data_IF_819376459292
#
_entry.id   IF_819376459292
#
_cell.length_a   1.000
_cell.length_b   1.000
_cell.length_c   1.000
_cell.angle_alpha   90.00
_cell.angle_beta   90.00
_cell.angle_gamma   90.00
#
_symmetry.space_group_name_H-M   'P 1'
#
loop_
_entity.id
_entity.type
_entity.pdbx_description
1 polymer ?
2 polymer ?
3 branched ?
4 branched ?
5 non-polymer ?
#
# COMPACT_ATOMS: atom_id res chain seq x y z
N UNK A 9 16.31 -9.00 -18.01
CA UNK A 9 17.15 -9.40 -16.86
C UNK A 9 16.47 -9.30 -15.49
N UNK A 10 16.00 -8.12 -15.04
CA UNK A 10 15.63 -7.98 -13.62
C UNK A 10 14.29 -8.58 -13.18
N UNK A 11 14.29 -8.77 -11.90
CA UNK A 11 13.38 -9.63 -11.17
C UNK A 11 12.12 -8.92 -10.73
N UNK A 12 12.21 -7.63 -10.45
CA UNK A 12 11.04 -6.93 -9.92
C UNK A 12 9.91 -6.88 -10.93
N UNK A 13 10.26 -6.77 -12.18
CA UNK A 13 9.24 -6.84 -13.23
C UNK A 13 8.93 -8.29 -13.61
N UNK A 14 9.29 -9.18 -12.70
CA UNK A 14 8.79 -10.57 -12.79
C UNK A 14 7.65 -10.75 -11.78
N UNK A 15 7.61 -9.83 -10.83
CA UNK A 15 6.59 -9.85 -9.75
C UNK A 15 5.63 -8.68 -9.77
N UNK A 16 6.08 -7.58 -10.38
CA UNK A 16 5.33 -6.32 -10.47
C UNK A 16 3.90 -6.56 -10.95
N UNK A 17 3.67 -7.09 -12.14
CA UNK A 17 2.31 -7.25 -12.64
C UNK A 17 1.43 -8.09 -11.73
N UNK A 18 2.08 -8.84 -10.85
CA UNK A 18 1.36 -9.76 -9.96
C UNK A 18 0.94 -8.96 -8.74
N UNK A 19 1.86 -8.12 -8.28
CA UNK A 19 1.56 -7.13 -7.24
C UNK A 19 0.36 -6.35 -7.68
N UNK A 20 0.51 -5.84 -8.86
CA UNK A 20 -0.41 -4.83 -9.32
C UNK A 20 -1.81 -5.39 -9.31
N UNK A 21 -1.93 -6.52 -9.92
CA UNK A 21 -3.22 -7.18 -10.03
C UNK A 21 -3.81 -7.55 -8.66
N UNK A 22 -2.92 -7.77 -7.68
CA UNK A 22 -3.31 -8.05 -6.27
C UNK A 22 -3.98 -6.84 -5.65
N UNK A 23 -3.28 -5.73 -5.77
CA UNK A 23 -3.68 -4.44 -5.23
C UNK A 23 -5.11 -4.15 -5.60
N UNK A 24 -5.34 -4.20 -6.91
CA UNK A 24 -6.62 -3.83 -7.51
C UNK A 24 -7.67 -4.75 -6.96
N UNK A 25 -7.23 -5.94 -6.72
CA UNK A 25 -8.16 -7.03 -6.43
C UNK A 25 -8.51 -6.99 -4.96
N UNK A 26 -7.58 -6.40 -4.24
CA UNK A 26 -7.72 -6.11 -2.82
C UNK A 26 -8.63 -4.91 -2.69
N UNK A 27 -8.32 -3.93 -3.51
CA UNK A 27 -9.06 -2.70 -3.56
C UNK A 27 -10.55 -3.03 -3.66
N UNK A 28 -10.88 -3.79 -4.68
CA UNK A 28 -12.27 -4.04 -5.03
C UNK A 28 -13.03 -4.68 -3.88
N UNK A 29 -12.26 -5.31 -3.00
CA UNK A 29 -12.82 -5.91 -1.80
C UNK A 29 -13.10 -4.84 -0.74
N UNK A 30 -12.19 -3.92 -0.66
CA UNK A 30 -12.42 -2.79 0.22
C UNK A 30 -13.55 -1.92 -0.31
N UNK A 31 -13.64 -1.81 -1.60
CA UNK A 31 -14.65 -0.91 -2.16
C UNK A 31 -16.03 -1.55 -2.09
N UNK A 32 -16.04 -2.88 -2.00
CA UNK A 32 -17.30 -3.65 -1.88
C UNK A 32 -17.83 -3.56 -0.44
N UNK A 33 -16.97 -3.11 0.43
CA UNK A 33 -17.35 -2.99 1.83
C UNK A 33 -18.18 -1.75 2.13
N UNK A 34 -17.66 -0.61 1.80
CA UNK A 34 -18.45 0.62 1.95
C UNK A 34 -18.26 1.54 0.76
N UNK A 35 -19.33 2.15 0.33
CA UNK A 35 -19.16 3.03 -0.82
C UNK A 35 -18.98 4.48 -0.36
N UNK A 36 -19.04 4.61 0.94
CA UNK A 36 -19.24 5.91 1.59
C UNK A 36 -17.99 6.43 2.27
N UNK A 37 -16.90 5.68 2.17
CA UNK A 37 -15.68 5.99 2.96
C UNK A 37 -14.41 6.04 2.11
N UNK A 38 -13.46 6.85 2.51
CA UNK A 38 -12.21 6.95 1.79
C UNK A 38 -11.42 5.66 1.97
N UNK A 39 -10.69 5.30 0.96
CA UNK A 39 -9.81 4.11 1.07
C UNK A 39 -8.36 4.51 0.83
N UNK A 40 -7.43 4.00 1.58
CA UNK A 40 -6.06 4.30 1.21
C UNK A 40 -5.13 3.23 1.74
N UNK A 41 -4.50 2.50 0.86
CA UNK A 41 -3.60 1.46 1.38
C UNK A 41 -2.24 1.54 0.75
N UNK A 42 -1.37 0.67 1.21
CA UNK A 42 -0.10 0.49 0.53
C UNK A 42 0.00 -0.96 0.16
N UNK A 43 -0.11 -1.24 -1.11
CA UNK A 43 -0.24 -2.62 -1.54
C UNK A 43 1.09 -3.33 -1.32
N UNK A 44 2.12 -2.56 -1.34
CA UNK A 44 3.46 -3.09 -1.11
C UNK A 44 3.68 -3.39 0.37
N UNK A 45 3.21 -2.51 1.23
CA UNK A 45 3.37 -2.74 2.67
C UNK A 45 2.66 -4.01 3.09
N UNK A 46 1.46 -4.15 2.60
CA UNK A 46 0.76 -5.41 2.82
C UNK A 46 1.47 -6.62 2.21
N UNK A 47 1.68 -6.58 0.91
CA UNK A 47 2.15 -7.76 0.17
C UNK A 47 3.48 -8.32 0.64
N UNK A 48 4.40 -7.47 0.97
CA UNK A 48 5.69 -7.99 1.43
C UNK A 48 5.64 -8.60 2.84
N UNK A 49 4.67 -8.18 3.62
CA UNK A 49 4.55 -8.73 4.96
C UNK A 49 4.11 -10.18 4.86
N UNK A 50 3.24 -10.45 3.94
CA UNK A 50 2.73 -11.82 3.76
C UNK A 50 3.67 -12.72 2.93
N UNK A 51 4.74 -12.18 2.47
CA UNK A 51 5.62 -13.06 1.72
C UNK A 51 6.79 -13.46 2.61
N UNK A 52 7.22 -12.55 3.45
CA UNK A 52 8.22 -13.02 4.38
C UNK A 52 7.58 -13.78 5.53
N UNK A 53 6.27 -13.76 5.57
CA UNK A 53 5.65 -14.68 6.51
C UNK A 53 5.64 -16.05 5.87
N UNK A 54 5.47 -16.01 4.56
CA UNK A 54 5.21 -17.27 3.84
C UNK A 54 6.46 -18.15 3.78
N UNK A 55 7.58 -17.50 3.95
CA UNK A 55 8.84 -18.19 4.21
C UNK A 55 8.69 -19.23 5.31
N UNK A 56 7.82 -18.94 6.27
CA UNK A 56 7.68 -19.73 7.50
C UNK A 56 6.48 -20.64 7.44
N UNK A 57 6.04 -20.86 6.23
CA UNK A 57 4.80 -21.60 6.01
C UNK A 57 5.03 -22.85 5.15
N UNK A 58 4.12 -23.80 5.28
CA UNK A 58 4.21 -25.08 4.57
C UNK A 58 2.81 -25.47 4.07
N UNK A 59 2.79 -26.29 3.04
CA UNK A 59 1.61 -26.91 2.38
C UNK A 59 0.49 -25.96 1.99
N UNK A 60 -0.75 -26.39 2.24
CA UNK A 60 -1.97 -25.64 1.91
C UNK A 60 -1.80 -24.18 2.27
N UNK A 61 -1.41 -23.97 3.51
CA UNK A 61 -1.53 -22.65 4.08
C UNK A 61 -0.50 -21.72 3.48
N UNK A 62 0.56 -22.34 2.99
CA UNK A 62 1.64 -21.62 2.31
C UNK A 62 1.13 -21.22 0.94
N UNK A 63 0.57 -22.21 0.31
CA UNK A 63 0.11 -22.05 -1.07
C UNK A 63 -0.90 -20.92 -1.20
N UNK A 64 -1.94 -20.95 -0.36
CA UNK A 64 -2.96 -19.88 -0.35
C UNK A 64 -2.33 -18.51 -0.21
N UNK A 65 -1.29 -18.40 0.58
CA UNK A 65 -0.78 -17.05 0.79
C UNK A 65 -0.23 -16.55 -0.53
N UNK A 66 0.69 -17.32 -1.05
CA UNK A 66 1.40 -16.91 -2.27
C UNK A 66 0.44 -16.77 -3.44
N UNK A 67 -0.40 -17.75 -3.52
CA UNK A 67 -1.45 -17.81 -4.54
C UNK A 67 -2.35 -16.60 -4.38
N UNK A 68 -2.66 -16.33 -3.13
CA UNK A 68 -3.60 -15.27 -2.74
C UNK A 68 -3.09 -13.91 -3.18
N UNK A 69 -1.79 -13.82 -3.26
CA UNK A 69 -1.13 -12.58 -3.67
C UNK A 69 -1.02 -12.42 -5.18
N UNK A 70 -1.85 -13.12 -5.93
CA UNK A 70 -1.76 -13.17 -7.38
C UNK A 70 -0.41 -13.72 -7.86
N UNK A 71 0.00 -14.85 -7.30
CA UNK A 71 1.12 -15.63 -7.86
C UNK A 71 0.65 -17.01 -8.34
N UNK A 72 1.11 -17.44 -9.49
CA UNK A 72 0.62 -18.71 -10.08
C UNK A 72 1.75 -19.74 -10.16
N UNK A 73 1.88 -20.45 -9.06
CA UNK A 73 3.08 -21.22 -8.70
C UNK A 73 3.61 -22.18 -9.77
N UNK A 74 2.72 -22.62 -10.65
CA UNK A 74 3.18 -23.51 -11.72
C UNK A 74 4.06 -22.72 -12.67
N UNK A 75 3.64 -21.50 -12.91
CA UNK A 75 4.33 -20.67 -13.90
C UNK A 75 5.56 -19.97 -13.34
N UNK A 76 5.58 -19.84 -12.04
CA UNK A 76 6.78 -19.23 -11.42
C UNK A 76 7.17 -19.93 -10.13
N UNK A 77 8.39 -20.46 -10.14
CA UNK A 77 8.95 -21.21 -8.99
C UNK A 77 9.04 -20.32 -7.76
N UNK A 78 8.60 -20.88 -6.64
CA UNK A 78 8.57 -20.23 -5.31
C UNK A 78 9.84 -19.40 -5.10
N UNK A 79 10.95 -20.06 -5.35
CA UNK A 79 12.25 -19.48 -5.07
C UNK A 79 12.49 -18.16 -5.80
N UNK A 80 11.83 -17.98 -6.93
CA UNK A 80 12.05 -16.75 -7.73
C UNK A 80 11.21 -15.58 -7.24
N UNK A 81 10.13 -15.89 -6.59
CA UNK A 81 9.27 -14.83 -6.11
C UNK A 81 10.00 -14.04 -5.02
N UNK A 82 10.67 -14.76 -4.16
CA UNK A 82 11.43 -14.12 -3.08
C UNK A 82 12.69 -13.44 -3.62
N UNK A 83 13.27 -14.00 -4.67
CA UNK A 83 14.44 -13.33 -5.27
C UNK A 83 13.97 -11.98 -5.81
N UNK A 84 12.76 -12.03 -6.34
CA UNK A 84 12.05 -10.86 -6.87
C UNK A 84 11.84 -9.83 -5.77
N UNK A 85 11.34 -10.30 -4.66
CA UNK A 85 11.08 -9.37 -3.58
C UNK A 85 12.39 -8.79 -3.09
N UNK A 86 13.39 -9.64 -2.97
CA UNK A 86 14.74 -9.19 -2.55
C UNK A 86 15.21 -8.06 -3.44
N UNK A 87 14.75 -8.09 -4.68
CA UNK A 87 15.18 -7.06 -5.61
C UNK A 87 14.37 -5.78 -5.49
N UNK A 88 13.06 -5.95 -5.44
CA UNK A 88 12.10 -4.83 -5.29
C UNK A 88 12.50 -3.91 -4.13
N UNK A 89 12.75 -4.54 -3.00
CA UNK A 89 13.10 -3.89 -1.73
C UNK A 89 14.46 -3.23 -1.77
N UNK A 90 15.33 -3.72 -2.65
CA UNK A 90 16.69 -3.18 -2.76
C UNK A 90 16.56 -1.85 -3.47
N UNK A 91 15.70 -1.92 -4.46
CA UNK A 91 15.55 -0.87 -5.47
C UNK A 91 14.73 0.30 -4.94
N UNK A 92 13.82 -0.03 -4.03
CA UNK A 92 13.02 1.00 -3.35
C UNK A 92 13.88 1.76 -2.36
N UNK A 93 14.75 1.04 -1.68
CA UNK A 93 15.57 1.68 -0.65
C UNK A 93 16.89 2.16 -1.22
N UNK A 94 16.89 2.47 -2.51
CA UNK A 94 18.05 3.15 -3.13
C UNK A 94 17.91 4.65 -2.93
N UNK A 95 19.03 5.31 -2.89
CA UNK A 95 19.05 6.76 -2.70
C UNK A 95 18.74 7.53 -3.98
N UNK A 96 17.45 7.69 -4.18
CA UNK A 96 16.99 8.78 -5.01
C UNK A 96 17.36 10.09 -4.33
N UNK A 97 18.02 10.92 -5.10
CA UNK A 97 18.68 12.10 -4.57
C UNK A 97 17.67 13.20 -4.28
N UNK A 98 16.49 13.05 -4.82
CA UNK A 98 15.51 14.12 -4.68
C UNK A 98 14.27 13.65 -3.91
N UNK A 99 14.04 12.37 -4.02
CA UNK A 99 12.86 11.73 -3.42
C UNK A 99 13.27 10.91 -2.21
N UNK A 100 12.53 10.98 -1.13
CA UNK A 100 12.83 10.08 -0.01
C UNK A 100 11.79 8.99 0.22
N UNK A 101 12.25 7.75 0.06
CA UNK A 101 11.45 6.52 0.16
C UNK A 101 12.23 5.44 0.90
N UNK A 102 11.60 4.88 1.93
CA UNK A 102 12.18 3.87 2.83
C UNK A 102 11.16 2.78 3.20
N UNK A 103 11.59 1.53 3.15
CA UNK A 103 10.80 0.41 3.69
C UNK A 103 11.64 -0.33 4.72
N UNK A 104 10.97 -1.07 5.55
CA UNK A 104 11.75 -1.85 6.52
C UNK A 104 10.91 -3.00 7.04
N UNK A 105 11.56 -4.12 7.30
CA UNK A 105 10.85 -5.30 7.82
C UNK A 105 11.47 -5.76 9.14
N UNK A 106 10.60 -5.98 10.13
CA UNK A 106 11.06 -6.37 11.47
C UNK A 106 10.35 -7.57 12.06
N UNK A 107 11.12 -8.39 12.73
CA UNK A 107 10.57 -9.47 13.56
C UNK A 107 10.76 -9.11 15.02
N UNK A 108 9.71 -9.33 15.76
CA UNK A 108 9.75 -9.21 17.21
C UNK A 108 9.34 -10.55 17.79
N UNK A 109 10.28 -11.19 18.46
CA UNK A 109 10.17 -12.57 18.92
C UNK A 109 10.28 -12.67 20.44
N UNK A 110 9.46 -13.52 21.04
CA UNK A 110 9.60 -13.74 22.49
C UNK A 110 10.87 -14.49 22.84
N UNK A 111 11.52 -14.05 23.92
CA UNK A 111 12.78 -14.61 24.48
C UNK A 111 12.80 -16.15 24.47
N UNK A 112 11.64 -16.70 24.80
CA UNK A 112 11.46 -18.14 25.04
C UNK A 112 11.54 -18.95 23.75
N UNK A 113 11.36 -18.28 22.63
CA UNK A 113 11.27 -18.98 21.33
C UNK A 113 12.63 -19.49 20.85
N UNK A 114 12.63 -20.72 20.33
CA UNK A 114 13.74 -21.21 19.48
C UNK A 114 13.29 -21.44 18.03
N UNK A 115 13.94 -20.76 17.12
CA UNK A 115 13.45 -20.71 15.74
C UNK A 115 14.17 -21.71 14.84
N UNK A 116 13.59 -21.93 13.70
CA UNK A 116 14.28 -22.69 12.66
C UNK A 116 15.30 -21.78 12.00
N UNK A 117 16.55 -22.08 12.32
CA UNK A 117 17.65 -21.12 12.07
C UNK A 117 17.76 -20.77 10.59
N UNK A 118 17.08 -21.53 9.77
CA UNK A 118 17.03 -21.24 8.33
C UNK A 118 16.07 -20.10 8.05
N UNK A 119 14.85 -20.23 8.57
CA UNK A 119 13.79 -19.21 8.45
C UNK A 119 14.32 -17.84 8.88
N UNK A 120 15.09 -17.86 9.92
CA UNK A 120 15.64 -16.60 10.38
C UNK A 120 16.54 -16.01 9.31
N UNK A 121 17.36 -16.89 8.76
CA UNK A 121 18.46 -16.44 7.90
C UNK A 121 17.85 -15.98 6.59
N UNK A 122 16.83 -16.71 6.21
CA UNK A 122 16.07 -16.40 5.00
C UNK A 122 15.56 -14.96 5.06
N UNK A 123 14.91 -14.63 6.15
CA UNK A 123 14.30 -13.30 6.22
C UNK A 123 15.36 -12.23 6.34
N UNK A 124 16.51 -12.63 6.80
CA UNK A 124 17.52 -11.62 7.09
C UNK A 124 18.18 -11.20 5.78
N UNK A 125 18.12 -12.13 4.89
CA UNK A 125 18.94 -12.04 3.69
C UNK A 125 18.08 -11.48 2.59
N UNK A 126 16.99 -12.17 2.38
CA UNK A 126 16.04 -11.86 1.32
C UNK A 126 15.28 -10.59 1.65
N UNK A 127 14.65 -10.55 2.79
CA UNK A 127 13.80 -9.40 3.01
C UNK A 127 14.46 -8.43 3.96
N UNK A 128 15.78 -8.59 4.03
CA UNK A 128 16.72 -7.71 4.76
C UNK A 128 16.23 -7.35 6.16
N UNK A 129 15.41 -8.24 6.70
CA UNK A 129 14.68 -8.01 7.95
C UNK A 129 15.56 -7.91 9.19
N UNK A 130 15.03 -7.20 10.17
CA UNK A 130 15.63 -6.97 11.49
C UNK A 130 14.95 -7.82 12.56
N UNK A 131 15.72 -8.32 13.50
CA UNK A 131 15.13 -9.26 14.45
C UNK A 131 15.35 -8.83 15.90
N UNK A 132 14.27 -8.75 16.62
CA UNK A 132 14.36 -8.29 18.00
C UNK A 132 13.82 -9.35 18.94
N UNK A 133 14.47 -9.45 20.08
CA UNK A 133 13.99 -10.31 21.17
C UNK A 133 13.21 -9.45 22.14
N UNK A 134 11.98 -9.82 22.41
CA UNK A 134 11.18 -9.15 23.45
C UNK A 134 10.57 -10.14 24.44
N UNK A 135 9.96 -9.58 25.46
CA UNK A 135 9.28 -10.33 26.51
C UNK A 135 7.80 -9.99 26.41
N UNK A 136 7.04 -10.84 25.75
CA UNK A 136 5.60 -10.60 25.54
C UNK A 136 4.79 -10.81 26.82
N UNK A 137 5.50 -10.96 27.92
CA UNK A 137 4.86 -10.98 29.23
C UNK A 137 4.58 -9.54 29.67
N UNK A 138 5.42 -8.61 29.27
CA UNK A 138 5.14 -7.20 29.57
C UNK A 138 4.44 -6.55 28.38
N UNK A 139 3.18 -6.90 28.27
CA UNK A 139 2.37 -6.52 27.11
C UNK A 139 2.51 -5.05 26.75
N UNK A 140 2.39 -4.17 27.74
CA UNK A 140 2.47 -2.74 27.47
C UNK A 140 3.87 -2.28 27.08
N UNK A 141 4.86 -3.02 27.47
CA UNK A 141 6.21 -2.58 27.14
C UNK A 141 6.56 -3.08 25.74
N UNK A 142 5.87 -4.13 25.36
CA UNK A 142 6.20 -4.76 24.08
C UNK A 142 5.47 -4.01 22.98
N UNK A 143 4.25 -3.65 23.32
CA UNK A 143 3.38 -2.78 22.53
C UNK A 143 4.10 -1.47 22.24
N UNK A 144 4.77 -0.98 23.25
CA UNK A 144 5.45 0.30 23.14
C UNK A 144 6.55 0.17 22.11
N UNK A 145 7.28 -0.90 22.29
CA UNK A 145 8.59 -1.03 21.65
C UNK A 145 8.42 -1.25 20.15
N UNK A 146 7.32 -1.90 19.85
CA UNK A 146 6.93 -2.10 18.46
C UNK A 146 6.47 -0.79 17.85
N UNK A 147 5.62 -0.08 18.57
CA UNK A 147 5.05 1.14 17.99
C UNK A 147 6.12 2.21 17.80
N UNK A 148 7.23 2.03 18.49
CA UNK A 148 8.31 2.98 18.31
C UNK A 148 9.00 2.71 17.00
N UNK A 149 9.07 1.46 16.64
CA UNK A 149 9.84 1.08 15.45
C UNK A 149 9.18 1.75 14.25
N UNK A 150 7.89 1.55 14.22
CA UNK A 150 7.03 2.10 13.19
C UNK A 150 6.97 3.62 13.29
N UNK A 151 7.02 4.16 14.48
CA UNK A 151 7.13 5.64 14.60
C UNK A 151 8.46 6.15 14.06
N UNK A 152 9.51 5.40 14.34
CA UNK A 152 10.86 5.79 13.92
C UNK A 152 11.04 5.63 12.43
N UNK A 153 10.38 4.64 11.90
CA UNK A 153 10.53 4.39 10.47
C UNK A 153 9.65 5.33 9.68
N UNK A 154 8.43 5.51 10.15
CA UNK A 154 7.48 6.30 9.36
C UNK A 154 7.62 7.77 9.70
N UNK A 155 8.71 8.06 10.35
CA UNK A 155 9.09 9.40 10.82
C UNK A 155 7.95 10.18 11.44
N UNK A 156 7.20 9.48 12.24
CA UNK A 156 6.26 10.15 13.11
C UNK A 156 4.87 10.17 12.50
N UNK A 157 4.74 9.57 11.34
CA UNK A 157 3.41 9.56 10.71
C UNK A 157 2.46 8.43 11.15
N UNK A 158 3.00 7.30 11.55
CA UNK A 158 2.16 6.20 12.09
C UNK A 158 2.59 5.79 13.50
N UNK A 159 1.74 6.12 14.46
CA UNK A 159 2.15 6.10 15.86
C UNK A 159 1.40 5.07 16.70
N UNK A 160 0.25 4.69 16.26
CA UNK A 160 -0.52 3.78 17.09
C UNK A 160 -0.92 2.56 16.29
N UNK A 161 0.06 1.86 15.78
CA UNK A 161 -0.29 0.76 14.85
C UNK A 161 -0.96 -0.37 15.61
N UNK A 162 -0.32 -0.70 16.68
CA UNK A 162 -0.83 -1.76 17.53
C UNK A 162 -1.51 -1.17 18.76
N UNK A 163 -2.84 -1.18 18.74
CA UNK A 163 -3.62 -0.69 19.87
C UNK A 163 -3.89 -1.80 20.88
N UNK A 164 -4.28 -2.98 20.43
CA UNK A 164 -4.54 -4.12 21.34
C UNK A 164 -3.62 -5.31 21.08
N UNK A 165 -2.56 -5.41 21.86
CA UNK A 165 -1.61 -6.53 21.72
C UNK A 165 -1.99 -7.71 22.62
N UNK A 166 -1.96 -8.91 22.07
CA UNK A 166 -2.43 -10.06 22.83
C UNK A 166 -1.38 -10.55 23.81
N UNK A 167 -1.88 -11.02 24.92
CA UNK A 167 -1.03 -11.44 26.03
C UNK A 167 -0.15 -12.64 25.67
N UNK A 168 -0.69 -13.59 24.91
CA UNK A 168 0.03 -14.84 24.59
C UNK A 168 0.78 -14.83 23.27
N UNK A 169 1.19 -13.65 22.84
CA UNK A 169 1.82 -13.48 21.53
C UNK A 169 3.23 -14.06 21.50
N UNK A 170 3.49 -14.73 20.44
CA UNK A 170 4.71 -15.49 20.37
C UNK A 170 5.70 -14.79 19.45
N UNK A 171 5.14 -14.22 18.42
CA UNK A 171 5.90 -13.26 17.59
C UNK A 171 5.03 -12.26 16.85
N UNK A 172 5.66 -11.15 16.49
CA UNK A 172 5.08 -10.10 15.64
C UNK A 172 5.97 -9.78 14.44
N UNK A 173 5.33 -9.78 13.26
CA UNK A 173 5.90 -9.36 11.97
C UNK A 173 5.29 -8.04 11.55
N UNK A 174 6.17 -7.06 11.50
CA UNK A 174 5.87 -5.65 11.22
C UNK A 174 6.69 -5.15 10.03
N UNK A 175 6.07 -4.35 9.22
CA UNK A 175 6.85 -3.76 8.14
C UNK A 175 6.35 -2.35 7.92
N UNK A 176 7.21 -1.50 7.39
CA UNK A 176 6.78 -0.14 7.10
C UNK A 176 7.21 0.33 5.70
N UNK A 177 6.62 1.43 5.28
CA UNK A 177 7.00 2.19 4.07
C UNK A 177 6.73 3.68 4.31
N UNK A 178 7.70 4.50 3.94
CA UNK A 178 7.69 5.98 4.13
C UNK A 178 8.03 6.73 2.83
N UNK A 179 7.11 7.55 2.35
CA UNK A 179 7.31 8.30 1.09
C UNK A 179 7.23 9.81 1.31
N UNK A 180 8.26 10.57 0.95
CA UNK A 180 8.11 12.04 0.85
C UNK A 180 8.80 12.67 -0.36
N UNK A 181 8.01 13.07 -1.33
CA UNK A 181 8.60 13.62 -2.55
C UNK A 181 7.81 14.82 -3.02
N UNK A 182 8.45 15.60 -3.87
CA UNK A 182 7.96 16.88 -4.43
C UNK A 182 7.43 16.72 -5.85
N UNK A 183 6.47 17.54 -6.19
CA UNK A 183 6.03 17.63 -7.60
C UNK A 183 7.16 18.11 -8.52
N UNK A 184 7.08 17.80 -9.79
CA UNK A 184 7.95 18.57 -10.69
C UNK A 184 7.28 19.91 -10.96
N UNK A 185 5.97 19.86 -11.09
CA UNK A 185 5.21 21.03 -11.55
C UNK A 185 4.30 21.54 -10.44
N UNK A 186 4.89 22.23 -9.49
CA UNK A 186 4.25 22.39 -8.19
C UNK A 186 3.18 23.45 -8.21
N UNK A 187 2.31 23.35 -7.27
CA UNK A 187 1.27 24.33 -7.26
C UNK A 187 1.70 25.60 -6.54
N UNK A 188 1.21 26.68 -7.08
CA UNK A 188 1.44 28.00 -6.49
C UNK A 188 0.34 28.30 -5.47
N UNK A 189 0.80 28.40 -4.24
CA UNK A 189 -0.08 28.41 -3.06
C UNK A 189 -1.13 29.52 -3.07
N UNK A 190 -0.76 30.60 -3.71
CA UNK A 190 -1.55 31.82 -3.81
C UNK A 190 -2.84 31.54 -4.58
N UNK A 191 -2.89 30.41 -5.25
CA UNK A 191 -4.01 30.13 -6.14
C UNK A 191 -5.01 29.19 -5.47
N UNK A 192 -4.61 28.69 -4.34
CA UNK A 192 -5.42 27.65 -3.69
C UNK A 192 -6.60 28.31 -2.97
N UNK A 193 -7.76 27.88 -3.39
CA UNK A 193 -8.97 28.65 -3.18
C UNK A 193 -10.15 27.72 -2.85
N UNK A 194 -10.95 28.08 -1.87
CA UNK A 194 -11.99 27.16 -1.41
C UNK A 194 -13.15 27.03 -2.39
N UNK A 195 -13.45 25.79 -2.79
CA UNK A 195 -14.56 25.44 -3.72
C UNK A 195 -15.41 24.31 -3.15
N UNK A 196 -16.42 23.91 -3.90
CA UNK A 196 -17.25 22.75 -3.54
C UNK A 196 -16.66 21.42 -4.04
N UNK A 197 -16.92 20.39 -3.25
CA UNK A 197 -16.65 18.99 -3.61
C UNK A 197 -17.95 18.23 -3.42
N UNK A 198 -18.33 17.45 -4.39
CA UNK A 198 -19.65 16.82 -4.36
C UNK A 198 -19.55 15.34 -4.02
N UNK A 199 -19.36 15.09 -2.75
CA UNK A 199 -19.25 13.74 -2.19
C UNK A 199 -20.33 12.80 -2.71
N UNK A 200 -21.53 13.18 -2.42
CA UNK A 200 -22.64 12.28 -2.58
C UNK A 200 -23.65 13.06 -3.41
N UNK A 201 -24.78 12.49 -3.77
CA UNK A 201 -25.69 13.31 -4.58
C UNK A 201 -26.33 14.40 -3.71
N UNK A 202 -26.23 14.21 -2.40
CA UNK A 202 -26.86 15.13 -1.43
C UNK A 202 -25.88 15.72 -0.42
N UNK A 203 -24.64 15.33 -0.53
CA UNK A 203 -23.64 15.87 0.41
C UNK A 203 -22.62 16.72 -0.35
N UNK A 204 -22.32 17.88 0.17
CA UNK A 204 -21.46 18.85 -0.52
C UNK A 204 -20.44 19.44 0.44
N UNK A 205 -19.19 19.30 0.15
CA UNK A 205 -18.15 19.65 1.12
C UNK A 205 -17.27 20.75 0.53
N UNK A 206 -17.04 21.81 1.29
CA UNK A 206 -16.16 22.91 0.86
C UNK A 206 -14.68 22.54 1.12
N UNK A 207 -13.86 22.65 0.10
CA UNK A 207 -12.46 22.18 0.16
C UNK A 207 -11.56 23.25 -0.43
N UNK A 208 -10.40 23.45 0.17
CA UNK A 208 -9.32 24.23 -0.46
C UNK A 208 -8.81 23.53 -1.73
N UNK A 209 -9.01 24.17 -2.86
CA UNK A 209 -8.74 23.50 -4.14
C UNK A 209 -7.51 24.11 -4.81
N UNK A 210 -6.46 23.34 -5.02
CA UNK A 210 -5.24 23.84 -5.70
C UNK A 210 -5.47 24.05 -7.19
N UNK A 211 -4.84 25.07 -7.72
CA UNK A 211 -5.14 25.44 -9.10
C UNK A 211 -3.89 25.77 -9.91
N UNK A 212 -3.88 25.21 -11.11
CA UNK A 212 -2.91 25.56 -12.16
C UNK A 212 -3.54 25.49 -13.55
N UNK A 213 -3.07 26.36 -14.43
CA UNK A 213 -3.43 26.38 -15.86
C UNK A 213 -2.17 26.16 -16.68
N UNK A 214 -2.00 24.96 -17.15
CA UNK A 214 -0.73 24.67 -17.80
C UNK A 214 -0.78 23.40 -18.63
N UNK A 215 0.41 22.92 -18.93
CA UNK A 215 0.64 21.82 -19.87
C UNK A 215 0.86 20.53 -19.12
N UNK A 216 -0.22 19.78 -18.96
CA UNK A 216 -0.23 18.61 -18.09
C UNK A 216 -0.29 17.33 -18.92
N UNK A 217 0.07 16.23 -18.30
CA UNK A 217 0.10 14.92 -18.94
C UNK A 217 -1.28 14.28 -18.91
N UNK A 218 -2.24 15.02 -19.38
CA UNK A 218 -3.57 14.53 -19.09
C UNK A 218 -4.17 13.98 -20.36
N UNK A 219 -5.20 13.19 -20.21
CA UNK A 219 -5.95 12.63 -21.32
C UNK A 219 -7.22 12.01 -20.78
N UNK A 220 -8.03 11.54 -21.67
CA UNK A 220 -9.30 10.94 -21.31
C UNK A 220 -9.50 9.67 -22.13
N UNK A 221 -9.75 8.55 -21.46
CA UNK A 221 -9.99 7.23 -22.12
C UNK A 221 -11.46 6.89 -22.11
N UNK A 222 -12.10 6.86 -23.27
CA UNK A 222 -13.47 6.33 -23.38
C UNK A 222 -13.61 4.92 -22.78
N UNK A 223 -12.52 4.19 -22.86
CA UNK A 223 -12.34 2.85 -22.24
C UNK A 223 -12.69 2.85 -20.76
N UNK A 224 -11.96 3.66 -20.04
CA UNK A 224 -12.10 3.78 -18.60
C UNK A 224 -13.26 4.68 -18.23
N UNK A 225 -13.78 5.33 -19.24
CA UNK A 225 -14.74 6.42 -19.05
C UNK A 225 -14.21 7.45 -18.07
N UNK A 226 -12.94 7.77 -18.18
CA UNK A 226 -12.34 8.67 -17.21
C UNK A 226 -11.42 9.72 -17.82
N UNK A 227 -11.16 10.73 -17.01
CA UNK A 227 -9.94 11.53 -17.19
C UNK A 227 -8.78 10.87 -16.44
N UNK A 228 -7.58 11.02 -16.96
CA UNK A 228 -6.37 10.45 -16.37
C UNK A 228 -5.27 11.51 -16.28
N UNK A 229 -4.81 11.80 -15.08
CA UNK A 229 -3.76 12.79 -14.87
C UNK A 229 -2.50 12.16 -14.29
N UNK A 230 -1.37 12.40 -14.91
CA UNK A 230 -0.10 11.93 -14.39
C UNK A 230 0.78 13.08 -13.94
N UNK A 231 1.09 13.04 -12.67
CA UNK A 231 1.92 14.01 -11.95
C UNK A 231 3.28 13.45 -11.58
N UNK A 232 4.32 13.99 -12.17
CA UNK A 232 5.62 13.45 -11.78
C UNK A 232 6.05 14.06 -10.46
N UNK A 233 6.70 13.23 -9.70
CA UNK A 233 7.52 13.73 -8.61
C UNK A 233 8.93 13.93 -9.14
N UNK A 234 9.66 14.81 -8.50
CA UNK A 234 11.09 15.00 -8.79
C UNK A 234 11.81 13.77 -8.27
N UNK A 235 12.11 12.94 -9.22
CA UNK A 235 12.68 11.68 -8.85
C UNK A 235 11.77 10.56 -9.31
N UNK A 236 12.16 9.41 -8.83
CA UNK A 236 11.76 8.17 -9.43
C UNK A 236 10.45 7.69 -8.82
N UNK A 237 9.50 8.65 -8.69
CA UNK A 237 8.07 8.39 -8.37
C UNK A 237 7.08 9.07 -9.32
N UNK A 238 5.81 8.66 -9.33
CA UNK A 238 4.75 9.31 -10.15
C UNK A 238 3.36 9.05 -9.61
N UNK A 239 2.55 10.08 -9.55
CA UNK A 239 1.17 9.97 -9.10
C UNK A 239 0.18 9.99 -10.26
N UNK A 240 -0.78 9.13 -10.18
CA UNK A 240 -1.76 8.99 -11.26
C UNK A 240 -3.14 9.11 -10.68
N UNK A 241 -3.88 10.04 -11.24
CA UNK A 241 -5.26 10.33 -10.87
C UNK A 241 -6.23 9.93 -11.97
N UNK A 242 -7.40 9.48 -11.60
CA UNK A 242 -8.43 9.00 -12.54
C UNK A 242 -9.76 9.65 -12.18
N UNK A 243 -10.33 10.45 -13.05
CA UNK A 243 -11.60 11.09 -12.69
C UNK A 243 -12.71 10.52 -13.57
N UNK A 244 -13.54 9.70 -12.99
CA UNK A 244 -14.59 9.01 -13.74
C UNK A 244 -15.73 9.93 -14.13
N UNK A 245 -16.25 9.67 -15.31
CA UNK A 245 -17.47 10.29 -15.81
C UNK A 245 -18.61 9.96 -14.86
N UNK A 246 -19.54 10.89 -14.81
CA UNK A 246 -20.65 10.80 -13.86
C UNK A 246 -21.45 9.51 -14.07
N UNK A 247 -21.42 8.66 -13.06
CA UNK A 247 -22.09 7.37 -13.19
C UNK A 247 -21.12 6.21 -13.42
N UNK A 248 -19.93 6.55 -13.88
CA UNK A 248 -18.96 5.51 -14.29
C UNK A 248 -17.92 5.20 -13.22
N UNK A 249 -18.27 5.41 -11.97
CA UNK A 249 -17.23 5.19 -10.94
C UNK A 249 -16.95 3.72 -10.81
N UNK A 250 -18.01 2.97 -10.75
CA UNK A 250 -17.79 1.55 -10.51
C UNK A 250 -17.20 0.91 -11.76
N UNK A 251 -17.46 1.55 -12.86
CA UNK A 251 -16.95 1.04 -14.12
C UNK A 251 -15.43 1.13 -14.08
N UNK A 252 -15.00 2.30 -13.67
CA UNK A 252 -13.59 2.64 -13.58
C UNK A 252 -12.85 1.60 -12.76
N UNK A 253 -13.52 1.18 -11.72
CA UNK A 253 -12.84 0.32 -10.75
C UNK A 253 -12.65 -1.08 -11.31
N UNK A 254 -13.63 -1.47 -12.11
CA UNK A 254 -13.58 -2.82 -12.68
C UNK A 254 -12.70 -2.81 -13.91
N UNK A 255 -12.53 -1.66 -14.46
CA UNK A 255 -11.74 -1.71 -15.67
C UNK A 255 -10.23 -1.72 -15.41
N UNK A 256 -9.85 -1.28 -14.23
CA UNK A 256 -8.41 -1.17 -13.88
C UNK A 256 -7.64 -2.48 -14.01
N UNK A 257 -6.53 -2.38 -14.74
CA UNK A 257 -5.65 -3.51 -15.06
C UNK A 257 -4.23 -2.99 -15.29
N UNK A 258 -3.28 -3.71 -14.71
CA UNK A 258 -1.84 -3.35 -14.75
C UNK A 258 -1.40 -2.79 -16.10
N UNK A 259 -1.74 -3.50 -17.13
CA UNK A 259 -1.11 -3.17 -18.40
C UNK A 259 -1.57 -1.80 -18.88
N UNK A 260 -2.74 -1.43 -18.42
CA UNK A 260 -3.32 -0.12 -18.75
C UNK A 260 -2.52 1.00 -18.11
N UNK A 261 -2.04 0.68 -16.93
CA UNK A 261 -1.15 1.60 -16.19
C UNK A 261 0.17 1.77 -16.95
N UNK A 262 0.63 0.68 -17.53
CA UNK A 262 1.97 0.74 -18.14
C UNK A 262 1.93 1.51 -19.44
N UNK A 263 0.78 1.42 -20.07
CA UNK A 263 0.50 2.18 -21.28
C UNK A 263 0.60 3.67 -21.01
N UNK A 264 -0.05 4.09 -19.96
CA UNK A 264 -0.07 5.50 -19.58
C UNK A 264 1.33 6.01 -19.33
N UNK A 265 2.11 5.10 -18.77
CA UNK A 265 3.43 5.40 -18.21
C UNK A 265 4.44 5.63 -19.33
N UNK A 266 4.07 5.14 -20.49
CA UNK A 266 4.91 5.28 -21.70
C UNK A 266 4.51 6.52 -22.47
N UNK A 267 3.28 6.93 -22.26
CA UNK A 267 2.88 8.22 -22.82
C UNK A 267 3.49 9.40 -22.04
N UNK A 268 4.06 10.34 -22.77
CA UNK A 268 4.53 11.56 -22.10
C UNK A 268 4.03 12.83 -22.78
N UNK A 269 2.94 12.67 -23.51
CA UNK A 269 2.31 13.79 -24.25
C UNK A 269 1.40 14.66 -23.39
N UNK A 270 1.76 15.93 -23.43
CA UNK A 270 1.08 16.99 -22.69
C UNK A 270 -0.03 17.67 -23.50
N UNK A 271 -1.10 17.92 -22.79
CA UNK A 271 -2.27 18.72 -23.18
C UNK A 271 -2.29 19.97 -22.32
N UNK A 272 -2.74 21.09 -22.83
CA UNK A 272 -3.00 22.22 -21.91
C UNK A 272 -4.36 22.01 -21.25
N UNK A 273 -4.45 22.39 -19.96
CA UNK A 273 -5.73 22.34 -19.21
C UNK A 273 -5.78 23.22 -17.96
N UNK A 274 -7.01 23.38 -17.48
CA UNK A 274 -7.35 24.08 -16.23
C UNK A 274 -7.63 23.04 -15.16
N UNK A 275 -6.62 22.85 -14.33
CA UNK A 275 -6.64 21.79 -13.34
C UNK A 275 -6.85 22.35 -11.94
N UNK A 276 -7.91 21.86 -11.32
CA UNK A 276 -8.28 22.12 -9.93
C UNK A 276 -8.25 20.79 -9.21
N UNK A 277 -7.31 20.59 -8.30
CA UNK A 277 -7.46 19.40 -7.43
C UNK A 277 -7.19 19.69 -5.97
N UNK A 278 -7.95 19.02 -5.13
CA UNK A 278 -7.98 19.26 -3.69
C UNK A 278 -6.63 19.06 -3.03
N UNK A 279 -6.46 19.71 -1.89
CA UNK A 279 -5.43 19.26 -0.95
C UNK A 279 -5.99 18.37 0.14
N UNK A 280 -5.19 17.32 0.41
CA UNK A 280 -5.64 16.07 1.07
C UNK A 280 -4.85 15.66 2.32
N UNK A 281 -5.62 15.20 3.29
CA UNK A 281 -5.12 14.37 4.38
C UNK A 281 -6.22 13.41 4.76
N UNK A 282 -5.93 12.16 4.48
CA UNK A 282 -6.75 11.04 4.93
C UNK A 282 -5.85 9.94 5.47
N UNK A 283 -6.52 8.95 6.05
CA UNK A 283 -5.93 7.68 6.51
C UNK A 283 -6.88 6.55 6.20
N UNK A 284 -6.33 5.36 6.24
CA UNK A 284 -7.10 4.11 6.23
C UNK A 284 -6.56 3.20 7.32
N UNK A 285 -7.45 2.59 8.09
CA UNK A 285 -7.00 1.76 9.20
C UNK A 285 -7.79 0.46 9.27
N UNK A 286 -7.14 -0.58 8.83
CA UNK A 286 -7.86 -1.77 8.43
C UNK A 286 -7.54 -2.97 9.29
N UNK A 287 -8.57 -3.77 9.50
CA UNK A 287 -8.41 -5.15 9.96
C UNK A 287 -8.65 -6.04 8.76
N UNK A 288 -7.56 -6.55 8.20
CA UNK A 288 -7.58 -7.15 6.87
C UNK A 288 -8.20 -8.54 6.76
N UNK A 289 -8.37 -9.14 7.90
CA UNK A 289 -8.71 -10.56 8.08
C UNK A 289 -9.88 -11.02 7.23
N UNK A 290 -10.88 -10.19 7.16
CA UNK A 290 -12.09 -10.56 6.43
C UNK A 290 -11.88 -10.35 4.94
N UNK A 291 -11.09 -9.35 4.67
CA UNK A 291 -10.78 -9.01 3.27
C UNK A 291 -9.94 -10.06 2.54
N UNK A 292 -8.81 -10.39 3.15
CA UNK A 292 -7.93 -11.48 2.74
C UNK A 292 -8.67 -12.81 2.69
N UNK A 293 -9.72 -12.90 3.48
CA UNK A 293 -10.57 -14.08 3.47
C UNK A 293 -11.17 -14.32 2.09
N UNK A 294 -11.73 -13.24 1.53
CA UNK A 294 -12.40 -13.32 0.21
C UNK A 294 -11.38 -13.53 -0.89
N UNK A 295 -10.19 -13.11 -0.59
CA UNK A 295 -9.09 -13.31 -1.53
C UNK A 295 -8.54 -14.73 -1.37
N UNK A 296 -9.16 -15.50 -0.50
CA UNK A 296 -8.83 -16.93 -0.41
C UNK A 296 -7.76 -17.23 0.62
N UNK A 297 -7.41 -16.26 1.43
CA UNK A 297 -6.37 -16.48 2.43
C UNK A 297 -6.95 -16.73 3.82
N UNK A 298 -7.15 -18.00 4.11
CA UNK A 298 -7.87 -18.37 5.31
C UNK A 298 -6.95 -19.05 6.31
N UNK A 299 -6.21 -19.97 5.77
CA UNK A 299 -5.81 -21.06 6.64
C UNK A 299 -4.80 -20.60 7.67
N UNK A 300 -4.08 -19.56 7.34
CA UNK A 300 -3.12 -18.98 8.28
C UNK A 300 -3.87 -18.34 9.43
N UNK A 301 -5.08 -18.04 9.15
CA UNK A 301 -5.83 -17.42 10.21
C UNK A 301 -6.69 -18.49 10.87
N UNK A 302 -6.30 -19.73 10.67
CA UNK A 302 -7.05 -20.84 11.29
C UNK A 302 -6.22 -21.72 12.24
N UNK A 303 -6.89 -22.71 12.78
CA UNK A 303 -6.21 -23.78 13.53
C UNK A 303 -5.75 -24.84 12.52
N UNK A 304 -5.90 -24.55 11.27
CA UNK A 304 -5.34 -25.44 10.25
C UNK A 304 -3.92 -24.99 9.91
N UNK A 305 -3.59 -23.81 10.40
CA UNK A 305 -2.35 -23.08 10.06
C UNK A 305 -1.08 -23.87 10.37
N UNK A 306 -0.24 -23.97 9.36
CA UNK A 306 1.09 -24.53 9.53
C UNK A 306 2.14 -23.42 9.53
N UNK A 307 2.80 -23.27 10.65
CA UNK A 307 3.94 -22.36 10.71
C UNK A 307 5.15 -23.08 11.27
N UNK A 308 5.32 -24.31 10.83
CA UNK A 308 6.41 -25.17 11.31
C UNK A 308 7.72 -24.76 10.67
N UNK A 309 7.60 -23.77 9.83
CA UNK A 309 8.78 -23.16 9.23
C UNK A 309 9.39 -22.22 10.26
N UNK A 310 8.57 -21.83 11.23
CA UNK A 310 9.02 -20.79 12.17
C UNK A 310 9.65 -21.41 13.40
N UNK A 311 8.89 -22.26 14.01
CA UNK A 311 9.37 -22.96 15.19
C UNK A 311 8.62 -24.29 15.34
N UNK A 312 9.31 -25.18 16.00
CA UNK A 312 8.83 -26.52 16.24
C UNK A 312 8.20 -26.68 17.62
N UNK A 313 8.46 -25.75 18.51
CA UNK A 313 8.00 -25.91 19.90
C UNK A 313 6.49 -26.05 19.96
N UNK A 314 5.80 -25.15 19.26
CA UNK A 314 4.32 -25.13 19.22
C UNK A 314 3.77 -24.79 17.84
N UNK A 315 2.57 -25.32 17.57
CA UNK A 315 1.76 -24.89 16.43
C UNK A 315 1.26 -23.46 16.60
N UNK A 316 1.72 -22.63 15.71
CA UNK A 316 1.29 -21.23 15.76
C UNK A 316 0.10 -21.02 14.83
N UNK A 317 -0.58 -19.89 15.01
CA UNK A 317 -1.51 -19.33 14.02
C UNK A 317 -1.47 -17.82 14.02
N UNK A 318 -2.15 -17.21 13.08
CA UNK A 318 -2.07 -15.76 12.90
C UNK A 318 -3.34 -15.19 13.48
N UNK A 319 -3.24 -14.14 14.25
CA UNK A 319 -4.46 -13.79 15.00
C UNK A 319 -5.05 -12.49 14.49
N UNK A 320 -4.11 -11.60 14.16
CA UNK A 320 -4.33 -10.21 13.72
C UNK A 320 -3.51 -9.90 12.48
N UNK A 321 -4.18 -9.34 11.50
CA UNK A 321 -3.51 -8.71 10.35
C UNK A 321 -4.07 -7.31 10.12
N UNK A 322 -3.42 -6.34 10.73
CA UNK A 322 -3.89 -4.97 10.86
C UNK A 322 -2.92 -4.01 10.20
N UNK A 323 -3.43 -3.25 9.25
CA UNK A 323 -2.62 -2.34 8.39
C UNK A 323 -3.13 -0.93 8.61
N UNK A 324 -2.26 0.06 8.45
CA UNK A 324 -2.62 1.48 8.54
C UNK A 324 -1.82 2.33 7.56
N UNK A 325 -2.49 3.23 6.83
CA UNK A 325 -1.79 4.20 5.95
C UNK A 325 -2.37 5.62 6.02
N UNK A 326 -1.51 6.62 5.74
CA UNK A 326 -1.78 8.06 5.92
C UNK A 326 -1.27 8.91 4.74
N UNK A 327 -2.16 9.61 4.09
CA UNK A 327 -1.86 10.43 2.89
C UNK A 327 -1.84 11.93 3.17
N UNK A 328 -0.81 12.60 2.71
CA UNK A 328 -0.92 14.06 2.71
C UNK A 328 -0.44 14.69 1.41
N UNK A 329 -1.39 15.25 0.66
CA UNK A 329 -1.08 15.96 -0.60
C UNK A 329 -1.34 17.45 -0.46
N UNK A 330 -0.32 18.19 -0.78
CA UNK A 330 -0.41 19.64 -0.76
C UNK A 330 0.18 20.17 -2.06
N UNK A 331 0.56 21.42 -2.01
CA UNK A 331 0.93 22.10 -3.25
C UNK A 331 2.39 21.85 -3.58
N UNK A 332 3.09 21.29 -2.63
CA UNK A 332 4.52 21.14 -2.83
C UNK A 332 4.85 19.67 -3.07
N UNK A 333 3.91 18.85 -2.70
CA UNK A 333 4.13 17.43 -2.97
C UNK A 333 3.17 16.54 -2.19
N UNK A 334 3.74 15.43 -1.74
CA UNK A 334 3.00 14.43 -0.96
C UNK A 334 3.91 13.73 0.05
N UNK A 335 3.38 13.53 1.26
CA UNK A 335 3.98 12.58 2.22
C UNK A 335 2.97 11.59 2.75
N UNK A 336 3.32 10.35 2.53
CA UNK A 336 2.44 9.19 2.74
C UNK A 336 3.20 8.11 3.49
N UNK A 337 2.49 7.41 4.36
CA UNK A 337 3.11 6.33 5.13
C UNK A 337 2.16 5.19 5.47
N UNK A 338 2.67 3.99 5.41
CA UNK A 338 1.85 2.84 5.76
C UNK A 338 2.67 1.85 6.59
N UNK A 339 1.96 0.92 7.19
CA UNK A 339 2.58 -0.14 7.97
C UNK A 339 1.67 -1.37 8.11
N UNK A 340 2.29 -2.53 8.15
CA UNK A 340 1.58 -3.80 8.29
C UNK A 340 1.96 -4.54 9.57
N UNK A 341 0.96 -5.02 10.27
CA UNK A 341 1.17 -5.68 11.55
C UNK A 341 0.49 -7.04 11.54
N UNK A 342 1.30 -8.01 11.83
CA UNK A 342 0.86 -9.38 11.87
C UNK A 342 1.25 -9.93 13.22
N UNK A 343 0.29 -10.46 13.94
CA UNK A 343 0.64 -11.13 15.22
C UNK A 343 0.26 -12.61 15.23
N UNK A 344 1.21 -13.39 15.74
CA UNK A 344 1.05 -14.84 15.87
C UNK A 344 0.99 -15.33 17.33
N UNK A 345 0.04 -16.23 17.54
CA UNK A 345 -0.22 -16.86 18.85
C UNK A 345 -0.31 -18.37 18.73
N UNK A 346 -0.17 -19.09 19.82
CA UNK A 346 -0.39 -20.54 19.82
C UNK A 346 -1.87 -20.88 19.93
N UNK A 347 -2.20 -22.03 19.39
CA UNK A 347 -3.56 -22.55 19.11
C UNK A 347 -4.63 -22.37 20.20
N UNK B 1 -15.07 25.52 -21.98
CA UNK B 1 -13.91 26.33 -21.62
C UNK B 1 -12.70 25.87 -22.43
N UNK B 2 -11.80 26.79 -22.69
CA UNK B 2 -10.54 26.54 -23.43
C UNK B 2 -9.41 27.27 -22.70
N UNK B 3 -8.39 26.58 -22.18
CA UNK B 3 -8.26 25.12 -22.17
C UNK B 3 -9.23 24.50 -21.18
N UNK B 4 -9.58 23.28 -21.45
CA UNK B 4 -10.74 22.66 -20.81
C UNK B 4 -10.44 22.35 -19.35
N UNK B 5 -11.48 22.51 -18.61
CA UNK B 5 -11.41 22.61 -17.17
C UNK B 5 -11.68 21.23 -16.58
N UNK B 6 -10.66 20.71 -15.96
CA UNK B 6 -10.74 19.38 -15.33
C UNK B 6 -10.73 19.50 -13.80
N UNK B 7 -11.92 19.51 -13.25
CA UNK B 7 -12.13 19.71 -11.81
C UNK B 7 -12.32 18.35 -11.15
N UNK B 8 -11.38 18.00 -10.28
CA UNK B 8 -11.53 16.86 -9.35
C UNK B 8 -12.37 17.29 -8.14
N UNK B 9 -13.63 17.49 -8.39
CA UNK B 9 -14.51 17.99 -7.34
C UNK B 9 -15.54 16.92 -7.01
N UNK B 10 -15.13 15.70 -7.25
CA UNK B 10 -15.92 14.50 -6.93
C UNK B 10 -15.02 13.27 -6.75
N UNK B 11 -15.52 12.26 -6.05
CA UNK B 11 -14.76 11.03 -5.77
C UNK B 11 -14.02 10.45 -6.97
N UNK B 12 -12.72 10.41 -6.78
CA UNK B 12 -11.75 9.91 -7.74
C UNK B 12 -10.88 8.85 -7.09
N UNK B 13 -10.28 8.03 -7.92
CA UNK B 13 -9.35 7.00 -7.45
C UNK B 13 -7.95 7.49 -7.79
N UNK B 14 -6.97 7.16 -7.01
CA UNK B 14 -5.61 7.48 -7.42
C UNK B 14 -4.63 6.39 -6.97
N UNK B 15 -3.40 6.46 -7.48
CA UNK B 15 -2.34 5.59 -6.99
C UNK B 15 -0.94 6.10 -7.31
N UNK B 16 0.01 5.62 -6.52
CA UNK B 16 1.38 6.10 -6.53
C UNK B 16 2.29 4.97 -6.96
N UNK B 17 3.26 5.31 -7.74
CA UNK B 17 3.99 4.26 -8.42
C UNK B 17 5.46 4.60 -8.38
N UNK B 18 6.30 3.60 -8.13
CA UNK B 18 7.76 3.78 -8.23
C UNK B 18 8.18 3.52 -9.68
N UNK B 19 8.93 4.43 -10.26
CA UNK B 19 9.18 4.38 -11.70
C UNK B 19 9.98 3.17 -12.14
N UNK B 20 11.13 3.01 -11.53
CA UNK B 20 12.04 1.95 -11.96
C UNK B 20 11.35 0.61 -12.01
N UNK B 21 10.47 0.36 -11.07
CA UNK B 21 9.97 -0.99 -10.88
C UNK B 21 8.54 -1.09 -11.37
N UNK B 22 7.99 0.08 -11.51
CA UNK B 22 6.57 0.29 -11.77
C UNK B 22 5.66 -0.46 -10.80
N UNK B 23 6.11 -0.56 -9.57
CA UNK B 23 5.37 -1.23 -8.50
C UNK B 23 4.46 -0.29 -7.71
N UNK B 24 3.29 -0.79 -7.44
CA UNK B 24 2.23 0.03 -6.85
C UNK B 24 2.47 0.36 -5.37
N UNK B 25 3.07 1.52 -5.09
CA UNK B 25 3.38 2.03 -3.73
C UNK B 25 2.17 2.13 -2.82
N UNK B 26 1.22 2.93 -3.26
CA UNK B 26 -0.02 3.21 -2.53
C UNK B 26 -1.18 3.28 -3.51
N UNK B 27 -2.32 2.80 -3.12
CA UNK B 27 -3.50 3.10 -3.90
C UNK B 27 -4.60 3.69 -3.01
N UNK B 28 -5.35 4.63 -3.53
CA UNK B 28 -6.40 5.30 -2.74
C UNK B 28 -7.68 5.62 -3.51
N UNK B 29 -8.70 5.99 -2.75
CA UNK B 29 -9.97 6.52 -3.27
C UNK B 29 -10.38 7.65 -2.34
N UNK B 30 -10.64 8.81 -2.89
CA UNK B 30 -11.10 9.93 -2.05
C UNK B 30 -12.60 10.19 -2.17
N UNK B 31 -13.36 9.81 -1.16
CA UNK B 31 -14.81 10.00 -1.23
C UNK B 31 -15.17 11.32 -0.57
N UNK B 32 -14.40 11.64 0.45
CA UNK B 32 -14.62 12.88 1.21
C UNK B 32 -13.33 13.25 1.90
N UNK B 33 -12.82 14.37 1.49
CA UNK B 33 -11.53 14.85 2.00
C UNK B 33 -11.64 15.59 3.34
N UNK B 34 -12.75 15.43 4.02
CA UNK B 34 -12.79 16.02 5.35
C UNK B 34 -12.94 14.89 6.37
N UNK B 35 -13.23 13.73 5.83
CA UNK B 35 -13.27 12.52 6.65
C UNK B 35 -11.85 11.99 6.83
N UNK B 36 -11.34 12.26 8.00
CA UNK B 36 -10.04 11.71 8.37
C UNK B 36 -10.25 10.72 9.52
X LIG C 1 -23.70 4.58 -2.23
X LIG C 1 -23.71 5.91 -3.00
X LIG C 1 -25.11 6.54 -2.95
X LIG C 1 -26.27 5.57 -3.28
X LIG C 1 -26.04 4.13 -2.76
X LIG C 1 -26.93 3.08 -3.49
X LIG C 1 -21.53 7.09 -2.97
X LIG C 1 -21.21 6.45 -4.33
X LIG C 1 -22.69 6.80 -2.42
X LIG C 1 -25.20 7.71 -3.79
X LIG C 1 -27.42 6.07 -2.57
X LIG C 1 -24.67 3.74 -2.86
X LIG C 1 -26.85 1.82 -2.81
X LIG C 1 -20.72 7.88 -2.50
X LIG C 2 -28.75 6.04 -3.09
X LIG C 2 -29.74 6.13 -1.90
X LIG C 2 -31.16 6.56 -2.31
X LIG C 2 -31.10 7.84 -3.17
X LIG C 2 -30.18 7.55 -4.38
X LIG C 2 -30.00 8.70 -5.35
X LIG C 2 -30.17 3.70 -1.56
X LIG C 2 -30.09 2.57 -0.55
X LIG C 2 -29.77 4.89 -1.12
X LIG C 2 -32.00 6.77 -1.17
X LIG C 2 -32.44 8.20 -3.57
X LIG C 2 -28.89 7.21 -3.88
X LIG C 2 -31.10 8.71 -6.25
X LIG C 2 -30.59 3.47 -2.70
X LIG C 3 -32.92 9.55 -3.36
X LIG C 3 -33.18 10.18 -4.74
X LIG C 3 -33.86 11.56 -4.60
X LIG C 3 -35.12 11.47 -3.73
X LIG C 3 -34.82 10.82 -2.37
X LIG C 3 -36.14 10.60 -1.60
X LIG C 3 -34.01 9.30 -5.53
X LIG C 3 -34.22 12.05 -5.91
X LIG C 3 -35.68 12.77 -3.54
X LIG C 3 -34.14 9.57 -2.60
X LIG C 3 -35.95 9.73 -0.48
X LIG C 4 -37.09 8.99 -0.01
X LIG C 4 -36.62 7.97 1.04
X LIG C 4 -35.46 7.16 0.42
X LIG C 4 -35.93 6.43 -0.84
X LIG C 4 -36.66 7.37 -1.82
X LIG C 4 -37.41 6.60 -2.92
X LIG C 4 -37.76 7.12 1.30
X LIG C 4 -34.85 6.25 1.35
X LIG C 4 -34.81 5.81 -1.50
X LIG C 4 -37.57 8.23 -1.12
X LIG C 4 -38.03 7.51 -3.83
X LIG C 5 -37.76 5.97 2.15
X LIG C 5 -38.91 6.13 3.16
X LIG C 5 -39.20 4.83 3.94
X LIG C 5 -39.50 3.71 2.93
X LIG C 5 -38.34 3.56 1.92
X LIG C 5 -38.72 2.56 0.81
X LIG C 5 -37.76 7.38 4.95
X LIG C 5 -37.79 8.68 5.76
X LIG C 5 -38.72 7.28 4.07
X LIG C 5 -40.33 5.02 4.80
X LIG C 5 -39.75 2.46 3.60
X LIG C 5 -38.06 4.83 1.32
X LIG C 5 -39.94 2.96 0.18
X LIG C 5 -36.88 6.55 5.17
X LIG C 6 -33.26 12.79 -6.69
X LIG C 6 -33.98 13.56 -7.80
X LIG C 6 -34.55 12.59 -8.85
X LIG C 6 -33.42 11.71 -9.41
X LIG C 6 -32.71 10.95 -8.28
X LIG C 6 -31.50 10.16 -8.81
X LIG C 6 -33.05 14.46 -8.43
X LIG C 6 -35.16 13.33 -9.92
X LIG C 6 -33.92 10.79 -10.39
X LIG C 6 -32.29 11.90 -7.29
X LIG C 6 -30.64 11.03 -9.57
X LIG D 1 -1.56 -20.86 -13.82
X LIG D 1 -2.68 -21.70 -13.16
X LIG D 1 -3.53 -22.41 -14.25
X LIG D 1 -3.99 -21.45 -15.35
X LIG D 1 -2.84 -20.55 -15.88
X LIG D 1 -3.35 -19.42 -16.79
X LIG D 1 -2.75 -23.24 -11.26
X LIG D 1 -2.05 -24.38 -10.53
X LIG D 1 -2.09 -22.72 -12.28
X LIG D 1 -4.68 -23.06 -13.69
X LIG D 1 -4.47 -22.25 -16.43
X LIG D 1 -2.15 -19.97 -14.77
X LIG D 1 -4.31 -18.62 -16.07
X LIG D 1 -3.90 -22.94 -10.95
X LIG D 2 -5.68 -21.93 -17.11
X LIG D 2 -5.90 -22.97 -18.23
X LIG D 2 -7.32 -22.86 -18.82
X LIG D 2 -8.36 -22.95 -17.70
X LIG D 2 -8.10 -21.89 -16.62
X LIG D 2 -9.05 -22.06 -15.43
X LIG D 2 -4.16 -23.83 -19.68
X LIG D 2 -3.15 -23.54 -20.78
X LIG D 2 -4.89 -22.82 -19.27
X LIG D 2 -7.52 -23.93 -19.77
X LIG D 2 -9.69 -22.81 -18.24
X LIG D 2 -6.75 -22.03 -16.17
X LIG D 2 -8.86 -23.37 -14.87
X LIG D 2 -4.28 -24.98 -19.25
X LIG E 1 16.03 7.10 -9.49
X LIG E 1 17.13 8.14 -9.17
X LIG E 1 18.43 8.07 -10.01
X LIG E 1 18.88 6.63 -10.24
X LIG E 1 17.69 5.88 -10.82
X LIG E 1 18.06 4.46 -11.27
X LIG E 1 16.60 10.49 -9.90
X LIG E 1 16.22 11.87 -9.39
X LIG E 1 16.65 9.54 -8.97
X LIG E 1 19.48 8.82 -9.38
X LIG E 1 19.95 6.61 -11.20
X LIG E 1 16.67 5.87 -9.84
X LIG E 1 17.11 4.02 -12.24
X LIG E 1 16.90 10.38 -11.08
X LIG E 2 21.18 5.93 -10.92
X LIG E 2 21.99 5.78 -12.23
X LIG E 2 23.43 5.31 -11.96
X LIG E 2 24.09 6.38 -11.05
X LIG E 2 23.31 6.45 -9.72
X LIG E 2 23.88 7.51 -8.77
X LIG E 2 21.09 3.72 -13.29
X LIG E 2 20.36 3.21 -14.53
X LIG E 2 21.30 5.02 -13.29
X LIG E 2 24.13 5.16 -13.20
X LIG E 2 25.50 6.18 -10.80
X LIG E 2 21.94 6.75 -10.02
X LIG E 2 23.15 7.47 -7.53
X LIG E 2 21.44 2.92 -12.42
X LIG F 1 -3.69 4.36 -23.54
X LIG F 1 -5.01 4.02 -24.10
X LIG F 1 -4.90 3.42 -25.50
X LIG F 1 -4.00 3.80 -26.25
X LIG F 1 -5.99 5.23 -24.08
X LIG F 1 -7.64 4.82 -23.46
X LIG F 1 -5.43 2.29 -25.71
#
# INVERSE_FOLDING_TARGET
DTSHHDQDHPTFNKITPNLAEFAFSLYRQLAHQSNSTNIFFSPVSIATAFAMLSLGTKADTHDEILEGLNFNLTEIPEAQIHEGFQELLRTLNQPDSQLQLTTGNGLFLSEGLKLVDKFLEDVKKLYHSEAFTVNFGDTEEAKKQINDYVEKGTQGKIVDLVKELDRDTVFALVNYIFFKGKWERPFEVKDTEEEDFHVDQVTTVKVPMMKRLGMFNIQHCKKLSSWVLLMKYLGNATAIFFLPDEGKLQHLENELTHDIITKFLENEDRRSASLHLPKLSITGTYDLKSVLGQLGITKVFSNGADLSGVTEEAPLKLSKAVHKAVLTIDEKGTEAAGAMFLEAIPM
SIPPEVKFNKPFVFLMIEQNTKSPLFMGKVVNPTQK
NAG C1 C2 C3 C4 C5 C6 C7 C8 N2 O3 O4 O5 O6 O7
NAG C1 C2 C3 C4 C5 C6 C7 C8 N2 O3 O4 O5 O6 O7
MAN C1 C2 C3 C4 C5 C6 O2 O3 O4 O5 O6
MAN C1 C2 C3 C4 C5 C6 O2 O3 O4 O5 O6
NAG C1 C2 C3 C4 C5 C6 C7 C8 N2 O3 O4 O5 O6 O7
MAN C1 C2 C3 C4 C5 C6 O2 O3 O4 O5 O6
NAG C1 C2 C3 C4 C5 C6 C7 C8 N2 O3 O4 O5 O6 O7
NAG C1 C2 C3 C4 C5 C6 C7 C8 N2 O3 O4 O5 O6 O7
NAG C1 C2 C3 C4 C5 C6 C7 C8 N2 O3 O4 O5 O6 O7
NAG C1 C2 C3 C4 C5 C6 C7 C8 N2 O3 O4 O5 O6 O7
CYS N CA C O CB SG OXT
#
